data_IF_995844194710
#
_entry.id   IF_995844194710
#
_cell.length_a   1.000
_cell.length_b   1.000
_cell.length_c   1.000
_cell.angle_alpha   90.00
_cell.angle_beta   90.00
_cell.angle_gamma   90.00
#
_symmetry.space_group_name_H-M   'P 1'
#
loop_
_entity.id
_entity.type
_entity.pdbx_description
1 polymer ?
#
# COMPACT_ATOMS: atom_id res chain seq x y z
N UNK A 1 -3.32 -15.06 2.30
CA UNK A 1 -4.69 -14.33 2.14
C UNK A 1 -6.12 -14.80 1.75
N UNK A 2 -6.62 -16.04 2.07
CA UNK A 2 -7.88 -16.75 2.51
C UNK A 2 -7.63 -16.72 4.21
N UNK A 3 -6.72 -17.16 4.90
CA UNK A 3 -6.69 -17.08 6.07
C UNK A 3 -6.87 -15.65 6.99
N UNK A 4 -6.05 -14.25 5.98
CA UNK A 4 -6.33 -12.66 6.65
C UNK A 4 -7.82 -12.62 6.24
N UNK A 5 -8.65 -12.75 5.39
CA UNK A 5 -9.99 -12.59 4.83
C UNK A 5 -10.89 -13.17 6.01
N UNK A 6 -10.67 -14.82 6.37
CA UNK A 6 -11.16 -15.36 7.17
C UNK A 6 -11.41 -14.38 8.69
N UNK A 7 -10.10 -14.19 8.73
CA UNK A 7 -9.69 -13.25 9.82
C UNK A 7 -10.70 -11.99 10.22
N UNK A 8 -10.80 -11.53 9.25
CA UNK A 8 -11.88 -9.86 8.11
C UNK A 8 -13.10 -9.96 8.69
N UNK A 9 -13.23 -11.81 8.33
CA UNK A 9 -14.93 -12.09 8.11
C UNK A 9 -15.23 -12.28 10.06
N UNK A 10 -14.31 -13.00 10.24
CA UNK A 10 -14.56 -13.23 11.95
C UNK A 10 -14.65 -11.87 12.80
N UNK A 11 -13.84 -11.11 12.57
CA UNK A 11 -14.11 -10.01 13.40
C UNK A 11 -15.27 -8.97 12.73
N UNK A 12 -15.12 -8.70 11.81
CA UNK A 12 -16.42 -7.93 10.92
C UNK A 12 -17.90 -8.53 11.60
N UNK A 13 -18.04 -9.86 11.49
CA UNK A 13 -19.53 -10.41 11.59
C UNK A 13 -19.64 -11.08 12.68
N UNK A 14 -18.57 -11.13 13.82
CA UNK A 14 -19.21 -11.66 15.14
C UNK A 14 -18.60 -10.63 16.37
N UNK A 15 -18.91 -10.52 17.06
CA UNK A 15 -19.10 -9.96 18.50
C UNK A 15 -17.40 -9.53 19.36
N UNK A 16 -16.39 -10.77 18.33
CA UNK A 16 -15.21 -10.06 18.44
C UNK A 16 -14.80 -8.73 18.11
N UNK A 17 -15.69 -8.18 16.98
CA UNK A 17 -15.67 -6.42 16.57
C UNK A 17 -15.68 -5.63 17.89
N UNK A 18 -16.20 -6.17 18.70
CA UNK A 18 -16.59 -5.24 20.11
C UNK A 18 -15.40 -5.29 21.12
N UNK A 19 -15.26 -6.17 20.84
CA UNK A 19 -13.89 -6.95 22.06
C UNK A 19 -12.69 -6.06 21.45
N UNK A 20 -12.50 -6.26 20.41
CA UNK A 20 -11.16 -5.37 18.99
C UNK A 20 -11.30 -3.90 19.19
N UNK A 21 -12.60 -3.45 18.68
CA UNK A 21 -12.25 -2.21 18.54
C UNK A 21 -12.94 -1.18 19.49
N UNK A 22 -13.74 -2.02 20.31
CA UNK A 22 -14.33 -1.16 21.89
C UNK A 22 -13.52 -1.27 22.69
N UNK A 23 -13.05 -2.71 23.34
CA UNK A 23 -12.28 -3.08 24.67
C UNK A 23 -10.76 -2.85 24.26
N UNK A 24 -10.07 -3.47 23.02
CA UNK A 24 -8.42 -3.24 23.22
C UNK A 24 -8.47 -1.91 22.17
N UNK A 25 -9.16 -1.08 21.19
CA UNK A 25 -8.66 -0.24 20.83
C UNK A 25 -9.32 1.28 21.30
N UNK A 26 -10.04 1.09 22.03
CA UNK A 26 -10.80 2.16 22.87
C UNK A 26 -11.80 2.49 22.17
N UNK A 27 -12.11 2.04 21.17
CA UNK A 27 -12.82 3.33 20.22
C UNK A 27 -14.43 3.92 20.94
N UNK A 28 -14.78 5.29 20.56
CA UNK A 28 -15.72 5.79 21.71
C UNK A 28 -16.84 5.16 20.43
N UNK A 29 -18.08 4.30 21.17
CA UNK A 29 -19.20 3.25 20.81
C UNK A 29 -20.16 4.19 19.40
N UNK A 30 -19.96 5.69 19.76
CA UNK A 30 -20.77 6.21 18.20
C UNK A 30 -19.91 6.41 17.01
N UNK A 31 -18.78 5.86 17.18
CA UNK A 31 -17.90 5.91 15.67
C UNK A 31 -17.66 4.19 15.66
N UNK A 32 -17.53 3.73 16.36
CA UNK A 32 -17.58 2.21 16.57
C UNK A 32 -18.67 1.84 15.50
N UNK A 33 -20.12 2.50 15.59
CA UNK A 33 -20.92 1.81 15.18
C UNK A 33 -21.31 2.15 13.65
N UNK A 34 -20.30 3.09 13.16
CA UNK A 34 -20.10 3.13 12.06
C UNK A 34 -18.85 2.58 11.20
N UNK A 35 -17.90 2.00 11.77
CA UNK A 35 -16.83 1.05 11.79
C UNK A 35 -17.18 0.24 10.91
N UNK A 36 -18.41 -0.50 12.01
CA UNK A 36 -18.41 -2.11 11.65
C UNK A 36 -19.36 -2.16 9.95
N UNK A 37 -20.31 -1.59 9.75
CA UNK A 37 -20.74 -1.35 8.52
C UNK A 37 -19.32 -1.21 7.43
N UNK A 38 -18.44 -0.49 7.30
CA UNK A 38 -17.03 0.22 6.47
C UNK A 38 -16.88 -1.64 6.39
N UNK A 39 -16.11 -2.12 7.35
CA UNK A 39 -15.61 -3.25 7.99
C UNK A 39 -16.00 -4.67 7.11
N UNK A 40 -17.59 -4.81 7.36
CA UNK A 40 -18.19 -5.55 6.28
C UNK A 40 -17.92 -5.68 5.09
N UNK A 41 -18.36 -4.28 4.48
CA UNK A 41 -18.26 -4.09 2.81
C UNK A 41 -16.61 -4.10 2.29
N UNK A 42 -15.83 -3.84 3.36
CA UNK A 42 -14.23 -4.30 2.99
C UNK A 42 -13.91 -5.75 3.49
N UNK A 43 -14.77 -6.60 3.62
CA UNK A 43 -14.45 -8.00 3.90
C UNK A 43 -13.23 -8.48 2.78
N UNK A 44 -13.39 -8.63 1.52
CA UNK A 44 -12.29 -8.24 0.68
C UNK A 44 -11.58 -8.09 0.14
N UNK A 45 -11.27 -6.82 1.06
CA UNK A 45 -10.19 -6.14 1.12
C UNK A 45 -8.76 -6.69 0.64
N UNK A 46 -8.42 -7.70 1.34
CA UNK A 46 -6.90 -8.29 1.76
C UNK A 46 -7.00 -8.76 0.57
N UNK A 47 -7.99 -9.49 -0.22
CA UNK A 47 -7.86 -10.65 -0.66
C UNK A 47 -7.58 -9.77 -2.35
N UNK A 48 -8.40 -8.62 -3.10
CA UNK A 48 -8.41 -8.34 -3.54
C UNK A 48 -7.22 -7.51 -3.83
N UNK A 49 -6.22 -7.11 -2.80
CA UNK A 49 -5.18 -6.18 -2.85
C UNK A 49 -4.05 -7.49 -3.08
N UNK A 50 -4.30 -8.77 -2.55
CA UNK A 50 -2.76 -9.50 -2.85
C UNK A 50 -2.95 -10.00 -4.15
N UNK A 51 -4.36 -9.91 -5.21
CA UNK A 51 -5.06 -10.66 -6.06
C UNK A 51 -3.81 -9.59 -6.83
N UNK A 52 -3.90 -7.93 -6.49
CA UNK A 52 -4.14 -6.86 -7.84
C UNK A 52 -2.00 -6.63 -7.35
N UNK A 53 -1.60 -6.66 -6.39
CA UNK A 53 0.05 -6.89 -6.05
C UNK A 53 0.49 -8.00 -6.26
N UNK A 54 0.22 -9.25 -6.17
CA UNK A 54 0.89 -10.21 -6.97
C UNK A 54 1.18 -9.96 -8.33
N UNK A 55 -0.19 -9.32 -9.43
CA UNK A 55 -0.26 -9.19 -10.75
C UNK A 55 1.05 -7.74 -11.18
N UNK A 56 1.10 -6.92 -10.61
CA UNK A 56 1.84 -5.79 -10.54
C UNK A 56 3.22 -6.57 -10.56
N UNK A 57 3.62 -6.89 -8.99
CA UNK A 57 4.64 -7.63 -9.20
C UNK A 57 5.43 -8.25 -10.94
N UNK A 58 4.59 -9.20 -10.98
CA UNK A 58 5.12 -9.95 -12.16
C UNK A 58 4.88 -8.81 -14.07
N UNK A 59 3.76 -7.72 -13.55
CA UNK A 59 4.22 -6.65 -14.39
C UNK A 59 5.66 -5.84 -14.25
N UNK A 60 6.21 -5.42 -13.21
CA UNK A 60 7.39 -5.09 -12.90
C UNK A 60 8.23 -5.76 -13.51
N UNK A 61 8.40 -7.35 -12.99
CA UNK A 61 9.81 -8.39 -13.32
C UNK A 61 9.82 -8.41 -14.81
N UNK A 62 9.02 -7.93 -16.02
CA UNK A 62 8.84 -8.47 -17.02
C UNK A 62 8.95 -6.78 -17.80
N UNK A 63 9.23 -5.87 -17.41
CA UNK A 63 9.44 -4.45 -17.77
C UNK A 63 8.27 -4.16 -18.34
N UNK A 64 7.04 -4.29 -17.83
CA UNK A 64 5.80 -3.15 -18.01
C UNK A 64 5.66 -2.80 -16.74
N UNK A 65 6.16 -1.80 -16.13
CA UNK A 65 5.46 -0.99 -14.97
C UNK A 65 4.47 0.07 -15.26
N UNK A 66 4.43 0.60 -17.15
CA UNK A 66 3.54 1.61 -16.91
C UNK A 66 2.27 1.21 -17.42
N UNK A 67 1.99 -0.49 -17.29
CA UNK A 67 0.87 -0.59 -17.14
C UNK A 67 0.09 -0.38 -15.68
N UNK A 68 0.93 -0.71 -14.75
CA UNK A 68 0.19 0.01 -12.99
C UNK A 68 -0.32 1.19 -12.80
N UNK A 69 0.22 2.38 -13.87
CA UNK A 69 -0.15 3.94 -14.00
C UNK A 69 -1.60 3.83 -14.22
N UNK A 70 -1.72 2.74 -15.90
CA UNK A 70 -2.80 3.02 -15.81
C UNK A 70 -3.58 2.15 -15.08
N UNK A 71 -3.80 1.28 -14.45
CA UNK A 71 -4.23 0.57 -13.50
C UNK A 71 -4.51 1.74 -12.07
N UNK A 72 -3.22 2.02 -11.94
CA UNK A 72 -3.89 3.41 -11.08
C UNK A 72 -5.53 4.59 -11.31
N UNK A 73 -5.45 4.87 -13.04
CA UNK A 73 -6.34 5.74 -13.04
C UNK A 73 -8.05 4.57 -13.50
N UNK A 74 -7.98 3.99 -13.93
CA UNK A 74 -8.73 2.49 -13.67
C UNK A 74 -9.45 2.60 -11.98
N UNK A 75 -8.22 2.76 -11.06
CA UNK A 75 -9.01 2.79 -9.35
C UNK A 75 -9.51 3.98 -9.11
N UNK A 76 -9.08 5.22 -9.79
CA UNK A 76 -9.53 6.75 -9.58
C UNK A 76 -10.92 6.78 -10.04
N UNK A 77 -11.04 6.57 -11.68
CA UNK A 77 -12.19 6.44 -11.89
C UNK A 77 -13.34 5.51 -11.68
N UNK A 78 -13.18 4.66 -10.79
CA UNK A 78 -14.05 3.50 -10.56
C UNK A 78 -14.23 4.11 -9.09
N UNK A 79 -12.95 4.53 -8.26
CA UNK A 79 -13.79 4.45 -7.16
C UNK A 79 -14.78 6.22 -7.19
N UNK A 80 -13.99 7.30 -7.49
CA UNK A 80 -14.37 8.49 -7.72
C UNK A 80 -15.94 8.16 -8.05
N UNK A 81 -16.00 7.54 -9.30
CA UNK A 81 -17.47 7.48 -10.04
C UNK A 81 -18.31 6.73 -9.02
N UNK A 82 -17.98 5.98 -8.45
CA UNK A 82 -18.79 5.03 -7.24
C UNK A 82 -19.43 6.07 -6.51
N UNK A 83 -18.21 6.93 -5.90
CA UNK A 83 -18.48 7.29 -4.89
C UNK A 83 -19.42 8.83 -5.53
N UNK A 84 -19.38 9.52 -6.51
CA UNK A 84 -20.09 10.51 -6.87
C UNK A 84 -21.50 9.73 -7.34
N UNK A 85 -21.61 8.86 -7.72
CA UNK A 85 -23.12 8.08 -8.22
C UNK A 85 -23.78 7.45 -7.02
N UNK A 86 -23.21 6.90 -6.12
CA UNK A 86 -23.76 6.73 -4.79
C UNK A 86 -24.10 7.92 -3.85
N UNK A 87 -23.06 8.97 -4.06
CA UNK A 87 -23.53 10.36 -3.21
C UNK A 87 -24.93 11.24 -4.08
N UNK A 88 -24.78 11.09 -5.15
CA UNK A 88 -26.20 11.85 -5.89
C UNK A 88 -26.90 10.84 -5.94
N UNK A 89 -27.11 9.62 -5.99
CA UNK A 89 -28.73 8.25 -6.24
C UNK A 89 -29.13 8.18 -4.61
N UNK A 90 -28.03 8.15 -3.35
CA UNK A 90 -28.34 7.50 -2.41
C UNK A 90 -28.33 8.51 -1.46
N UNK A 91 -29.28 8.54 -0.22
CA UNK A 91 -29.40 8.75 1.22
C UNK A 91 -28.36 8.03 2.33
N UNK A 92 -27.37 7.12 1.86
CA UNK A 92 -26.81 6.13 2.40
C UNK A 92 -25.71 6.96 3.58
N UNK A 93 -25.49 6.36 4.54
CA UNK A 93 -24.08 6.89 4.89
C UNK A 93 -22.97 7.13 4.39
N UNK A 94 -22.40 7.85 5.03
CA UNK A 94 -20.93 8.74 4.42
C UNK A 94 -20.10 7.52 4.55
N UNK A 95 -20.16 6.57 5.00
CA UNK A 95 -19.20 5.46 5.50
C UNK A 95 -19.38 4.30 4.52
N UNK A 96 -20.42 4.03 4.42
CA UNK A 96 -21.01 2.90 3.15
C UNK A 96 -20.78 3.42 1.77
N UNK A 97 -21.13 4.83 1.35
CA UNK A 97 -20.34 5.22 0.13
C UNK A 97 -18.70 4.97 0.06
N UNK A 98 -18.12 5.46 0.81
CA UNK A 98 -16.40 5.78 0.89
C UNK A 98 -15.82 4.02 0.74
N UNK A 99 -16.50 3.07 1.85
CA UNK A 99 -15.58 1.83 1.80
C UNK A 99 -16.73 1.02 0.30
N UNK A 100 -17.60 1.07 -0.23
CA UNK A 100 -18.29 0.93 -1.62
C UNK A 100 -16.92 1.34 -2.87
N UNK A 101 -17.22 2.35 -2.98
CA UNK A 101 -15.93 3.44 -3.75
C UNK A 101 -14.66 2.56 -3.92
N UNK A 102 -14.05 2.49 -2.63
CA UNK A 102 -12.91 1.74 -2.41
C UNK A 102 -12.68 0.82 -2.77
N UNK A 103 -13.90 -0.03 -2.36
CA UNK A 103 -13.86 -1.72 -2.56
C UNK A 103 -14.05 -2.01 -4.48
N UNK A 104 -15.00 -0.92 -4.75
CA UNK A 104 -15.32 -0.86 -6.47
C UNK A 104 -13.51 -0.66 -6.82
N UNK A 105 -13.60 0.32 -6.51
CA UNK A 105 -11.98 1.08 -7.31
C UNK A 105 -11.00 -0.42 -7.21
N UNK A 106 -10.55 -0.85 -6.29
CA UNK A 106 -9.67 -2.24 -5.89
C UNK A 106 -10.10 -3.34 -6.85
N UNK A 107 -11.16 -3.83 -6.95
CA UNK A 107 -12.03 -4.79 -7.60
C UNK A 107 -11.60 -4.59 -9.04
N UNK A 108 -12.00 -3.40 -9.79
CA UNK A 108 -11.54 -2.81 -10.96
C UNK A 108 -10.11 -2.62 -11.28
N UNK A 109 -9.45 -1.92 -10.57
CA UNK A 109 -7.93 -2.65 -11.11
C UNK A 109 -7.37 -3.66 -10.33
N UNK A 110 -8.19 -4.50 -10.18
CA UNK A 110 -7.65 -6.19 -10.13
C UNK A 110 -7.96 -6.70 -11.20
N UNK A 111 -8.82 -6.37 -11.71
CA UNK A 111 -9.74 -7.12 -12.93
C UNK A 111 -8.75 -6.68 -14.22
N UNK A 112 -8.65 -5.29 -13.65
CA UNK A 112 -7.93 -4.47 -15.40
C UNK A 112 -5.65 -5.08 -15.73
N UNK A 113 -5.63 -5.63 -14.21
CA UNK A 113 -4.01 -5.97 -13.86
C UNK A 113 -4.45 -7.56 -14.29
N UNK A 114 -5.65 -8.32 -14.12
CA UNK A 114 -6.11 -9.30 -14.69
C UNK A 114 -5.35 -9.53 -16.04
N UNK A 115 -6.45 -8.48 -17.14
CA UNK A 115 -6.13 -8.59 -18.06
C UNK A 115 -4.67 -7.75 -18.85
N UNK A 116 -4.09 -6.84 -18.24
CA UNK A 116 -2.93 -6.84 -18.55
C UNK A 116 -1.70 -7.69 -18.71
N UNK A 117 -2.00 -8.56 -17.32
CA UNK A 117 -0.87 -10.11 -17.37
C UNK A 117 -1.19 -10.84 -18.31
N UNK A 118 -2.43 -11.01 -18.86
CA UNK A 118 -2.64 -11.99 -19.93
C UNK A 118 -1.98 -12.19 -21.23
N UNK A 119 -1.51 -11.42 -21.90
CA UNK A 119 -0.50 -11.66 -23.05
C UNK A 119 1.17 -11.82 -22.31
N UNK A 120 1.69 -11.36 -21.32
CA UNK A 120 2.82 -11.68 -20.81
C UNK A 120 2.25 -13.63 -20.55
N UNK A 121 1.42 -14.29 -19.86
CA UNK A 121 1.49 -15.21 -19.60
C UNK A 121 1.05 -16.40 -20.74
N UNK A 122 0.65 -15.80 -21.95
CA UNK A 122 0.92 -16.52 -22.88
C UNK A 122 1.72 -16.35 -24.02
N UNK A 123 2.43 -15.60 -23.93
CA UNK A 123 3.69 -15.26 -24.92
C UNK A 123 5.12 -15.66 -23.72
N UNK A 124 5.26 -15.10 -22.69
CA UNK A 124 6.60 -15.22 -21.84
C UNK A 124 6.86 -16.35 -20.95
N UNK A 125 5.21 -16.59 -20.28
CA UNK A 125 5.66 -17.45 -19.36
C UNK A 125 4.77 -18.89 -19.61
N UNK A 126 4.49 -18.88 -20.98
CA UNK A 126 4.15 -20.43 -21.65
C UNK A 126 4.67 -21.38 -20.94
N UNK A 127 4.40 -22.56 -21.15
CA UNK A 127 5.09 -23.89 -20.77
C UNK A 127 5.67 -24.51 -21.46
N UNK A 128 5.68 -23.77 -22.71
CA UNK A 128 6.74 -23.69 -24.09
C UNK A 128 8.14 -22.63 -24.00
N UNK A 129 7.74 -21.72 -23.24
CA UNK A 129 8.81 -20.79 -22.90
C UNK A 129 10.09 -21.37 -23.21
N UNK A 130 11.04 -20.53 -23.57
CA UNK A 130 12.44 -20.87 -23.14
C UNK A 130 12.84 -21.12 -21.74
N UNK A 131 13.72 -21.27 -20.60
CA UNK A 131 14.24 -21.22 -19.57
C UNK A 131 14.79 -19.88 -19.36
N UNK A 132 14.50 -19.09 -18.40
CA UNK A 132 15.52 -17.68 -18.20
C UNK A 132 16.63 -18.12 -18.08
N UNK A 133 17.79 -17.76 -18.01
CA UNK A 133 19.34 -18.11 -18.53
C UNK A 133 19.58 -18.09 -17.17
N UNK A 134 19.80 -18.76 -16.36
CA UNK A 134 20.63 -18.98 -14.91
C UNK A 134 19.11 -19.64 -14.25
N UNK A 135 17.96 -19.60 -14.73
CA UNK A 135 17.13 -20.94 -14.00
C UNK A 135 17.39 -22.16 -13.25
N UNK A 136 17.48 -22.54 -12.21
CA UNK A 136 17.74 -23.90 -11.75
C UNK A 136 16.26 -24.30 -11.94
N UNK A 137 16.11 -25.95 -12.06
CA UNK A 137 14.99 -26.78 -12.23
C UNK A 137 14.79 -27.02 -10.52
N UNK A 138 15.32 -26.35 -9.62
CA UNK A 138 14.90 -26.70 -8.25
C UNK A 138 13.28 -25.87 -7.91
N UNK A 139 12.30 -26.68 -8.55
CA UNK A 139 10.89 -25.90 -7.98
C UNK A 139 11.22 -25.27 -6.41
N UNK A 140 11.16 -23.58 -6.46
CA UNK A 140 10.55 -23.09 -5.58
C UNK A 140 9.74 -23.71 -4.38
N UNK A 141 10.45 -23.94 -2.93
CA UNK A 141 9.45 -23.78 -2.05
C UNK A 141 9.43 -22.95 -1.32
N UNK A 142 7.81 -23.66 -0.69
CA UNK A 142 7.25 -22.14 0.03
C UNK A 142 7.69 -22.08 1.09
N UNK A 143 8.76 -22.94 1.61
CA UNK A 143 9.66 -22.65 3.03
C UNK A 143 10.42 -21.42 2.60
N UNK A 144 11.13 -21.68 1.43
CA UNK A 144 12.28 -21.05 0.71
C UNK A 144 11.41 -19.50 0.34
N UNK A 145 10.34 -19.24 0.11
CA UNK A 145 9.50 -18.15 -0.10
C UNK A 145 9.66 -17.40 1.01
N UNK A 146 8.74 -17.78 1.91
CA UNK A 146 8.54 -17.45 3.10
C UNK A 146 9.52 -17.11 4.28
N UNK A 147 10.92 -17.87 4.03
CA UNK A 147 12.41 -16.85 4.68
C UNK A 147 12.73 -15.80 3.93
N UNK A 148 12.52 -16.15 2.73
CA UNK A 148 12.81 -14.79 1.79
C UNK A 148 11.96 -13.77 2.36
N UNK A 149 10.43 -13.69 2.45
CA UNK A 149 9.62 -12.86 2.79
C UNK A 149 9.59 -12.23 3.92
N UNK A 150 9.72 -12.82 4.89
CA UNK A 150 10.17 -12.80 6.77
C UNK A 150 10.16 -11.07 6.69
N UNK A 151 11.96 -11.41 6.31
CA UNK A 151 12.80 -9.72 6.95
C UNK A 151 11.59 -8.57 6.33
N UNK A 152 11.09 -8.83 4.49
CA UNK A 152 10.53 -7.56 4.32
C UNK A 152 9.54 -7.21 4.92
N UNK A 153 8.47 -8.07 5.42
CA UNK A 153 7.09 -8.54 6.25
C UNK A 153 7.63 -7.79 7.64
N UNK A 154 8.50 -8.03 8.42
CA UNK A 154 9.50 -7.43 9.29
C UNK A 154 9.41 -5.27 9.20
N UNK A 155 9.85 -5.31 8.05
CA UNK A 155 10.25 -3.73 7.40
C UNK A 155 8.69 -3.41 7.87
N UNK A 156 8.01 -3.65 6.77
CA UNK A 156 6.37 -3.23 6.63
C UNK A 156 5.83 -3.71 8.07
N UNK A 157 6.22 -4.34 9.03
CA UNK A 157 5.42 -3.81 9.89
C UNK A 157 6.25 -3.07 10.94
N UNK A 158 7.58 -2.42 10.87
CA UNK A 158 7.98 -1.67 11.45
C UNK A 158 7.39 -0.26 10.84
N UNK A 159 7.15 0.03 10.10
CA UNK A 159 6.63 0.99 9.05
C UNK A 159 5.12 1.30 9.55
N UNK A 160 4.50 0.50 9.75
CA UNK A 160 3.09 -0.25 10.07
C UNK A 160 2.51 0.38 11.48
N UNK A 161 3.64 0.53 12.27
CA UNK A 161 4.22 0.81 14.26
C UNK A 161 4.46 2.15 14.39
N UNK A 162 5.21 2.72 13.48
CA UNK A 162 5.94 4.18 13.45
C UNK A 162 4.37 4.84 13.83
N UNK A 163 3.56 4.87 13.14
CA UNK A 163 2.44 6.04 13.15
C UNK A 163 1.39 5.97 14.67
N UNK A 164 1.19 5.24 14.77
CA UNK A 164 0.79 4.72 16.29
C UNK A 164 1.81 5.22 17.07
N UNK A 165 3.25 4.64 17.29
CA UNK A 165 3.81 4.99 18.26
C UNK A 165 4.33 6.26 18.22
N UNK A 166 4.47 7.06 17.01
CA UNK A 166 4.34 8.62 17.00
C UNK A 166 3.04 9.33 17.76
N UNK A 167 1.87 9.02 17.49
CA UNK A 167 0.80 9.12 17.86
C UNK A 167 0.57 9.38 19.42
N UNK A 168 1.09 8.10 19.58
CA UNK A 168 0.87 7.74 21.19
C UNK A 168 1.92 8.13 21.87
N UNK A 169 2.74 8.66 21.27
CA UNK A 169 4.32 9.64 22.19
C UNK A 169 3.30 11.06 22.59
N UNK A 170 3.18 11.48 21.06
CA UNK A 170 2.64 13.03 20.82
C UNK A 170 1.08 13.03 22.03
N UNK A 171 0.59 12.29 22.31
CA UNK A 171 -0.76 12.51 22.83
C UNK A 171 -0.30 12.33 24.53
N UNK A 172 1.53 12.44 24.98
CA UNK A 172 1.57 12.19 26.17
C UNK A 172 2.38 13.43 26.95
N UNK A 173 2.72 14.12 25.62
CA UNK A 173 3.44 15.73 25.82
C UNK A 173 2.45 16.45 26.80
N UNK A 174 3.26 17.45 27.10
CA UNK A 174 2.57 18.85 27.94
C UNK A 174 1.39 19.73 27.70
N UNK A 175 1.61 19.24 25.96
CA UNK A 175 0.42 19.99 25.34
C UNK A 175 0.12 18.86 24.23
N UNK A 176 -0.79 17.82 24.48
CA UNK A 176 -1.42 16.50 23.58
C UNK A 176 -2.05 17.54 22.40
N UNK A 177 -2.83 18.34 22.60
CA UNK A 177 -3.93 18.89 21.79
C UNK A 177 -3.03 19.67 20.41
N UNK A 178 -2.41 20.65 20.82
CA UNK A 178 -2.00 21.19 20.25
C UNK A 178 -0.70 20.52 19.12
N UNK A 179 -0.14 19.27 20.04
CA UNK A 179 1.17 18.46 19.33
C UNK A 179 0.25 17.69 18.34
N UNK A 180 -0.83 16.67 18.71
CA UNK A 180 -1.89 16.07 18.15
C UNK A 180 -2.08 16.57 16.70
N UNK A 181 -2.77 17.99 16.56
CA UNK A 181 -3.21 18.89 16.01
C UNK A 181 -2.21 19.54 14.84
N UNK A 182 -0.84 19.66 15.20
CA UNK A 182 0.16 20.00 14.25
C UNK A 182 0.66 18.60 13.59
N UNK A 183 0.87 17.60 13.90
CA UNK A 183 1.37 16.50 13.68
C UNK A 183 0.59 15.85 11.86
N UNK A 184 -0.60 16.11 11.38
CA UNK A 184 -0.57 16.05 10.06
C UNK A 184 0.29 17.17 9.26
N UNK A 185 -0.07 18.22 9.49
CA UNK A 185 0.66 19.44 9.26
C UNK A 185 1.98 19.16 8.69
N UNK A 186 2.67 18.76 9.88
CA UNK A 186 4.04 18.51 9.70
C UNK A 186 4.22 17.07 9.13
N UNK A 187 3.68 16.35 9.37
CA UNK A 187 4.13 15.03 8.53
C UNK A 187 3.44 15.13 6.71
N UNK A 188 2.92 16.03 6.39
CA UNK A 188 2.66 16.06 4.97
C UNK A 188 3.72 17.19 4.07
N UNK A 189 4.37 17.91 5.42
CA UNK A 189 5.85 18.90 4.76
C UNK A 189 6.41 17.99 4.81
N UNK A 190 6.89 16.81 5.61
CA UNK A 190 7.49 16.13 5.48
C UNK A 190 7.81 15.17 4.35
N UNK A 191 6.35 14.99 3.97
CA UNK A 191 6.13 13.56 3.07
C UNK A 191 6.62 14.96 1.57
N UNK A 192 6.16 15.56 1.23
CA UNK A 192 6.33 16.63 0.17
C UNK A 192 7.61 16.62 0.35
N UNK A 193 8.55 16.99 1.48
CA UNK A 193 10.49 17.01 1.25
C UNK A 193 10.50 15.44 0.64
N UNK A 194 10.20 14.68 1.10
CA UNK A 194 10.74 12.75 0.96
C UNK A 194 10.24 12.76 -0.61
N UNK A 195 9.56 13.39 -0.89
CA UNK A 195 8.78 12.88 -2.44
C UNK A 195 9.64 12.59 -3.67
N UNK A 196 10.51 13.31 -3.83
CA UNK A 196 12.09 13.38 -4.70
C UNK A 196 12.85 12.17 -4.66
N UNK A 197 12.60 12.14 -3.14
CA UNK A 197 13.86 10.78 -2.46
C UNK A 197 13.13 9.13 -2.55
N UNK A 198 11.79 9.18 -3.05
CA UNK A 198 10.83 7.77 -2.78
C UNK A 198 11.19 6.81 -3.85
N UNK A 199 11.35 8.10 -5.10
CA UNK A 199 12.04 7.01 -6.72
C UNK A 199 13.66 6.26 -6.29
N UNK A 200 14.18 6.69 -5.43
CA UNK A 200 15.54 6.07 -5.50
C UNK A 200 15.93 5.00 -5.05
N UNK A 201 15.34 4.45 -4.61
CA UNK A 201 15.19 2.64 -4.29
C UNK A 201 14.95 2.08 -6.34
N UNK A 202 14.12 2.55 -6.51
CA UNK A 202 13.44 1.99 -7.68
C UNK A 202 14.86 2.24 -8.80
N UNK A 203 15.87 3.41 -8.75
CA UNK A 203 16.27 3.96 -9.66
C UNK A 203 17.78 2.99 -9.50
N UNK A 204 17.95 2.96 -8.12
CA UNK A 204 19.16 1.84 -7.60
C UNK A 204 19.03 0.95 -8.71
N UNK A 205 17.79 -0.12 -8.29
CA UNK A 205 17.39 -1.70 -8.53
C UNK A 205 17.80 -1.50 -9.80
N UNK A 206 17.43 -0.32 -10.76
CA UNK A 206 17.16 -0.83 -12.03
C UNK A 206 18.34 -0.41 -12.82
N UNK A 207 19.15 0.75 -12.02
CA UNK A 207 20.41 1.08 -12.97
C UNK A 207 21.73 0.60 -12.15
N UNK A 208 21.96 0.26 -11.11
CA UNK A 208 23.11 -0.07 -9.96
C UNK A 208 23.47 -1.32 -10.67
N UNK A 209 23.55 -1.69 -11.69
CA UNK A 209 23.99 -3.28 -12.90
C UNK A 209 25.70 -3.24 -13.14
N UNK A 210 26.36 -1.91 -12.56
CA UNK A 210 27.78 -1.67 -13.03
C UNK A 210 28.22 -0.70 -11.81
N UNK A 211 29.61 -0.79 -11.57
CA UNK A 211 30.25 -0.18 -10.14
C UNK A 211 30.10 0.90 -10.26
N UNK A 212 30.63 1.58 -11.61
CA UNK A 212 30.29 3.12 -12.38
C UNK A 212 28.89 3.30 -12.32
N UNK A 213 27.94 3.21 -12.66
CA UNK A 213 26.51 3.21 -12.51
C UNK A 213 26.11 3.57 -11.01
N UNK A 214 26.52 2.65 -10.28
CA UNK A 214 26.08 2.89 -8.85
C UNK A 214 27.38 4.20 -8.72
N UNK A 215 28.84 4.59 -8.43
CA UNK A 215 28.88 5.63 -7.95
C UNK A 215 28.34 7.19 -8.55
N UNK A 216 27.35 7.39 -9.79
CA UNK A 216 27.09 8.31 -10.23
C UNK A 216 25.83 8.26 -9.65
N UNK A 217 25.06 7.05 -9.43
CA UNK A 217 23.61 7.19 -8.63
C UNK A 217 23.77 7.84 -7.08
N UNK A 218 24.80 6.93 -6.28
CA UNK A 218 25.41 7.55 -4.78
C UNK A 218 26.02 9.33 -5.38
N UNK A 219 26.80 9.66 -6.19
CA UNK A 219 26.56 11.24 -6.21
C UNK A 219 25.20 11.79 -6.28
N UNK A 220 24.64 11.47 -6.80
CA UNK A 220 22.95 12.25 -7.36
C UNK A 220 22.23 11.44 -6.14
N UNK A 221 21.96 10.95 -5.58
CA UNK A 221 21.07 10.58 -4.22
C UNK A 221 21.77 11.08 -3.12
N UNK A 222 23.85 11.77 -2.99
CA UNK A 222 24.22 12.73 -1.88
C UNK A 222 23.76 13.93 -2.15
N UNK A 223 24.03 14.65 -3.43
CA UNK A 223 23.46 15.73 -3.59
C UNK A 223 21.85 16.04 -3.59
N UNK A 224 20.99 15.08 -3.70
CA UNK A 224 19.39 15.01 -3.60
C UNK A 224 19.35 15.22 -1.95
N UNK A 225 19.98 14.49 -1.27
CA UNK A 225 19.55 14.76 0.21
C UNK A 225 20.50 15.94 1.08
N UNK A 226 21.48 16.24 -0.02
CA UNK A 226 21.80 17.52 0.47
C UNK A 226 21.01 18.90 0.32
N UNK A 227 20.84 19.07 -0.92
CA UNK A 227 19.12 19.37 -1.28
C UNK A 227 18.25 19.67 -0.67
N UNK A 228 17.43 18.60 -0.56
CA UNK A 228 16.44 18.27 0.72
C UNK A 228 16.67 18.69 2.01
N UNK A 229 17.71 18.63 2.88
CA UNK A 229 17.97 18.94 3.93
C UNK A 229 18.15 20.65 4.02
N UNK A 230 18.75 21.04 3.40
CA UNK A 230 18.93 22.31 3.80
C UNK A 230 18.04 23.13 3.09
N UNK A 231 16.83 22.61 2.29
CA UNK A 231 14.99 23.00 1.77
C UNK A 231 14.31 23.72 3.31
N UNK A 232 14.69 21.85 3.65
CA UNK A 232 14.46 21.71 5.15
C UNK A 232 14.95 22.80 6.17
N UNK A 233 15.87 22.92 6.17
CA UNK A 233 16.55 23.83 7.32
C UNK A 233 16.15 25.17 6.95
N UNK A 234 16.14 25.50 6.03
CA UNK A 234 15.28 26.99 5.73
C UNK A 234 14.20 27.22 5.66
N UNK A 235 13.40 26.63 5.75
CA UNK A 235 11.75 26.17 6.14
C UNK A 235 11.62 26.28 6.81
N UNK A 236 12.19 25.75 8.07
CA UNK A 236 12.35 25.43 9.08
C UNK A 236 12.70 27.03 10.40
N UNK A 237 13.82 27.30 9.86
CA UNK A 237 14.38 28.45 10.34
C UNK A 237 14.55 29.75 9.22
#
# INVERSE_FOLDING_TARGET
MVLLTAVTVLIAFTPVFDWVVVGLLGAPPEVAVWVRPGMKIMTFWSATIAWRRFLQGVLIGFGQPGKMAWGTAVRLVASGGTAVILALASTQPGVVIGSTALMAGVIAEAIFATWAVRPLLKNQLSATASPVEGATDEMLSYRQLFWFHLPLAGTSVMILLVQPLVTSSLAKLDNPVASLAAWPVLFQVLLMMRAAAFALPEMVIALSKTPEAFAVIRRFARNLSLGVTLFMVLLVF
#
